data_IF_098991757891
#
_entry.id   IF_098991757891
#
_cell.length_a   1.000
_cell.length_b   1.000
_cell.length_c   1.000
_cell.angle_alpha   90.00
_cell.angle_beta   90.00
_cell.angle_gamma   90.00
#
_symmetry.space_group_name_H-M   'P 1'
#
loop_
_entity.id
_entity.type
_entity.pdbx_description
1 polymer ?
#
# COMPACT_ATOMS: atom_id res chain seq x y z
N UNK A 1 13.32 -16.87 28.76
CA UNK A 1 14.19 -17.74 27.51
C UNK A 1 13.85 -18.12 27.31
N UNK A 2 12.44 -18.77 26.92
CA UNK A 2 12.70 -20.32 26.76
C UNK A 2 11.15 -19.94 25.72
N UNK A 3 10.72 -19.07 25.32
CA UNK A 3 9.41 -19.01 24.23
C UNK A 3 10.04 -18.82 23.10
N UNK A 4 11.53 -18.48 22.48
CA UNK A 4 12.29 -18.52 21.45
C UNK A 4 12.15 -19.92 20.31
N UNK A 5 12.11 -20.88 21.20
CA UNK A 5 12.29 -22.07 20.72
C UNK A 5 10.71 -22.51 19.63
N UNK A 6 9.54 -21.94 20.20
CA UNK A 6 8.41 -22.01 19.23
C UNK A 6 8.10 -20.50 18.50
N UNK A 7 8.89 -19.63 18.85
CA UNK A 7 8.21 -18.42 18.00
C UNK A 7 9.60 -18.29 16.73
N UNK A 8 10.79 -18.34 16.71
CA UNK A 8 11.82 -18.31 16.26
C UNK A 8 12.61 -17.28 16.91
N UNK A 9 12.37 -16.71 17.86
CA UNK A 9 12.67 -15.51 18.30
C UNK A 9 13.33 -14.05 16.87
N UNK A 10 14.12 -13.79 17.59
CA UNK A 10 14.66 -12.85 16.44
C UNK A 10 15.38 -12.97 14.94
N UNK A 11 15.32 -14.36 15.27
CA UNK A 11 15.41 -15.27 13.15
C UNK A 11 14.36 -15.57 12.68
N UNK A 12 12.91 -15.40 13.53
CA UNK A 12 11.78 -15.46 13.35
C UNK A 12 12.01 -17.11 12.72
N UNK A 13 10.12 -17.06 12.01
CA UNK A 13 10.00 -18.45 11.49
C UNK A 13 10.69 -18.77 10.16
N UNK A 14 11.00 -20.41 10.24
CA UNK A 14 11.49 -20.47 9.04
C UNK A 14 11.21 -22.11 8.24
N UNK A 15 11.58 -22.24 7.44
CA UNK A 15 11.31 -23.69 7.08
C UNK A 15 9.55 -24.15 6.40
N UNK A 16 8.31 -22.99 6.61
CA UNK A 16 7.20 -23.64 6.03
C UNK A 16 7.64 -24.10 4.69
N UNK A 17 7.71 -25.30 4.44
CA UNK A 17 8.02 -25.94 3.19
C UNK A 17 6.54 -25.93 2.09
N UNK A 18 7.02 -25.14 1.11
CA UNK A 18 5.95 -24.95 -0.04
C UNK A 18 5.87 -25.89 -0.52
N UNK A 19 4.04 -26.22 -0.90
CA UNK A 19 3.73 -27.07 -1.80
C UNK A 19 4.48 -27.09 -3.13
N UNK A 20 4.53 -28.47 -3.59
CA UNK A 20 5.96 -28.90 -4.51
C UNK A 20 5.08 -28.53 -5.41
N UNK A 21 3.77 -27.72 -5.92
CA UNK A 21 3.35 -27.31 -7.43
C UNK A 21 3.18 -25.74 -7.51
N UNK A 22 3.90 -25.31 -6.11
CA UNK A 22 3.95 -23.87 -5.95
C UNK A 22 5.58 -23.51 -5.26
N UNK A 23 6.41 -24.16 -5.61
CA UNK A 23 7.60 -24.01 -5.08
C UNK A 23 8.11 -23.07 -6.24
N UNK A 24 8.60 -21.90 -5.46
CA UNK A 24 9.54 -21.09 -6.34
C UNK A 24 10.91 -21.08 -6.88
N UNK A 25 11.17 -22.11 -6.12
CA UNK A 25 12.85 -22.95 -6.59
C UNK A 25 12.60 -23.98 -7.85
N UNK A 26 11.57 -24.55 -7.76
CA UNK A 26 11.15 -25.68 -9.02
C UNK A 26 10.69 -25.09 -10.38
N UNK A 27 9.74 -24.13 -9.75
CA UNK A 27 8.56 -23.60 -10.68
C UNK A 27 8.34 -22.12 -10.74
N UNK A 28 9.71 -21.27 -10.95
CA UNK A 28 9.28 -20.11 -11.15
C UNK A 28 8.81 -19.08 -11.73
N UNK A 29 8.13 -19.85 -13.06
CA UNK A 29 7.09 -19.22 -13.88
C UNK A 29 5.99 -19.21 -13.72
N UNK A 30 5.37 -20.75 -13.03
CA UNK A 30 3.84 -21.03 -12.04
C UNK A 30 3.77 -20.08 -10.93
N UNK A 31 4.74 -20.11 -9.78
CA UNK A 31 4.71 -18.84 -8.90
C UNK A 31 4.30 -17.55 -9.65
N UNK A 32 4.61 -17.20 -10.50
CA UNK A 32 4.94 -15.78 -10.63
C UNK A 32 3.05 -15.59 -11.33
N UNK A 33 3.29 -16.48 -12.31
CA UNK A 33 0.95 -16.56 -13.25
C UNK A 33 0.68 -16.73 -12.15
N UNK A 34 0.39 -17.46 -11.32
CA UNK A 34 -0.53 -17.52 -9.58
C UNK A 34 -0.17 -16.29 -9.22
N UNK A 35 0.46 -15.44 -8.69
CA UNK A 35 0.73 -14.39 -8.25
C UNK A 35 -0.13 -13.08 -8.99
N UNK A 36 0.64 -13.65 -10.15
CA UNK A 36 -0.49 -12.24 -11.17
C UNK A 36 -1.99 -12.27 -11.40
N UNK A 37 -2.53 -14.11 -11.29
CA UNK A 37 -3.48 -13.62 -11.39
C UNK A 37 -4.64 -13.43 -10.43
N UNK A 38 -3.77 -13.70 -9.08
CA UNK A 38 -4.16 -13.37 -7.96
C UNK A 38 -4.23 -11.88 -7.80
N UNK A 39 -3.46 -11.60 -8.57
CA UNK A 39 -3.02 -9.96 -8.05
C UNK A 39 -4.68 -9.63 -8.34
N UNK A 40 -4.37 -9.77 -10.13
CA UNK A 40 -5.61 -9.35 -11.19
C UNK A 40 -6.94 -9.62 -10.48
N UNK A 41 -6.96 -10.54 -10.10
CA UNK A 41 -8.68 -11.40 -9.45
C UNK A 41 -9.17 -10.12 -8.29
N UNK A 42 -7.67 -9.94 -7.18
CA UNK A 42 -8.08 -8.80 -5.96
C UNK A 42 -8.32 -7.78 -6.70
N UNK A 43 -7.96 -7.05 -8.10
CA UNK A 43 -8.47 -5.82 -8.00
C UNK A 43 -9.34 -5.47 -9.00
N UNK A 44 -9.43 -6.80 -9.63
CA UNK A 44 -11.09 -6.76 -10.30
C UNK A 44 -12.34 -6.73 -9.22
N UNK A 45 -11.88 -7.69 -8.33
CA UNK A 45 -12.91 -7.90 -6.69
C UNK A 45 -13.03 -6.21 -6.78
N UNK A 46 -11.87 -5.67 -6.09
CA UNK A 46 -12.09 -4.63 -5.60
C UNK A 46 -12.66 -3.59 -6.16
N UNK A 47 -12.27 -3.27 -7.76
CA UNK A 47 -13.20 -2.49 -8.84
C UNK A 47 -14.32 -2.89 -8.83
N UNK A 48 -15.01 -3.94 -8.74
CA UNK A 48 -16.65 -4.30 -8.58
C UNK A 48 -16.87 -3.63 -7.43
N UNK A 49 -16.23 -3.72 -6.42
CA UNK A 49 -17.07 -3.67 -4.77
C UNK A 49 -16.96 -2.33 -4.82
N UNK A 50 -15.99 -1.22 -5.55
CA UNK A 50 -16.17 0.28 -5.18
C UNK A 50 -17.30 0.26 -6.46
N UNK A 51 -17.30 0.22 -7.42
CA UNK A 51 -18.56 0.54 -8.74
C UNK A 51 -20.02 -0.11 -7.75
N UNK A 52 -19.98 -0.56 -7.30
CA UNK A 52 -21.29 -1.40 -6.71
C UNK A 52 -21.64 0.03 -5.61
N UNK A 53 -23.32 -0.46 -5.29
CA UNK A 53 -23.77 0.31 -4.16
C UNK A 53 -23.08 0.50 -3.33
N UNK A 54 -22.80 -0.72 -2.41
CA UNK A 54 -22.49 -0.81 -1.22
C UNK A 54 -20.98 0.01 -1.12
N UNK A 55 -20.28 0.32 -2.23
CA UNK A 55 -18.93 0.81 -2.09
C UNK A 55 -18.96 2.37 -2.88
N UNK A 56 -20.25 2.64 -3.16
CA UNK A 56 -20.32 4.06 -3.22
C UNK A 56 -21.13 4.75 -2.06
N UNK A 57 -21.56 4.05 -0.85
CA UNK A 57 -22.09 4.56 0.35
C UNK A 57 -20.32 4.61 0.89
N UNK A 58 -19.67 3.81 1.43
CA UNK A 58 -18.22 3.83 1.67
C UNK A 58 -17.24 5.20 1.45
N UNK A 59 -17.72 5.56 0.20
CA UNK A 59 -16.95 6.91 -0.37
C UNK A 59 -17.48 8.07 0.41
N UNK A 60 -18.95 7.67 0.49
CA UNK A 60 -19.67 9.08 1.12
C UNK A 60 -19.70 8.73 2.75
N UNK A 61 -19.43 7.50 3.14
CA UNK A 61 -18.48 8.06 4.80
C UNK A 61 -17.65 8.59 4.34
N UNK A 62 -16.15 8.13 3.54
CA UNK A 62 -15.52 8.78 3.47
C UNK A 62 -15.29 10.23 3.23
N UNK A 63 -16.04 11.20 2.49
CA UNK A 63 -16.30 12.60 2.84
C UNK A 63 -16.79 12.94 4.16
N UNK A 64 -17.93 12.16 4.61
CA UNK A 64 -18.79 13.24 5.48
C UNK A 64 -19.46 12.10 6.10
N UNK A 65 -19.16 11.26 7.44
CA UNK A 65 -19.54 10.43 8.72
C UNK A 65 -20.46 11.02 8.88
N UNK A 66 -20.65 12.23 9.52
CA UNK A 66 -21.79 12.47 9.91
C UNK A 66 -23.26 12.68 8.97
N UNK A 67 -22.97 13.12 7.98
CA UNK A 67 -23.49 13.01 6.66
C UNK A 67 -24.34 11.61 6.38
N UNK A 68 -23.39 11.23 6.25
CA UNK A 68 -24.10 9.52 5.77
C UNK A 68 -24.97 8.78 6.80
N UNK A 69 -24.48 9.81 8.29
CA UNK A 69 -25.89 9.36 9.48
C UNK A 69 -27.20 9.66 9.22
N UNK A 70 -26.97 10.83 8.78
CA UNK A 70 -27.70 12.07 8.80
C UNK A 70 -29.23 10.77 7.65
N UNK A 71 -28.42 10.00 6.68
CA UNK A 71 -28.76 9.74 5.42
C UNK A 71 -30.13 8.41 5.78
N UNK A 72 -29.25 8.10 7.13
CA UNK A 72 -29.90 6.59 7.55
C UNK A 72 -28.91 5.44 7.78
N UNK A 73 -27.64 5.73 7.33
CA UNK A 73 -26.79 4.93 6.89
C UNK A 73 -26.44 4.62 8.18
N UNK A 74 -26.27 3.06 8.66
CA UNK A 74 -25.26 2.49 9.84
C UNK A 74 -23.64 2.41 9.64
N UNK A 75 -22.81 3.88 9.56
CA UNK A 75 -21.61 3.89 9.54
C UNK A 75 -20.43 2.87 9.65
N UNK A 76 -20.90 2.53 11.27
CA UNK A 76 -20.32 1.61 11.72
C UNK A 76 -20.12 0.02 11.24
N UNK A 77 -21.15 -0.60 10.89
CA UNK A 77 -21.39 -1.81 10.02
C UNK A 77 -20.67 -1.46 8.49
N UNK A 78 -20.79 -0.68 7.89
CA UNK A 78 -20.00 -1.11 6.69
C UNK A 78 -18.64 -0.46 6.82
N UNK A 79 -18.01 0.24 7.93
CA UNK A 79 -16.76 0.27 8.19
C UNK A 79 -16.19 -1.21 8.79
N UNK A 80 -16.69 -1.50 9.65
CA UNK A 80 -16.59 -3.51 9.86
C UNK A 80 -16.60 -4.15 8.77
N UNK A 81 -17.36 -3.84 7.68
CA UNK A 81 -17.28 -4.84 6.71
C UNK A 81 -16.18 -4.53 5.38
N UNK A 82 -15.86 -3.25 5.51
CA UNK A 82 -14.59 -3.40 4.85
C UNK A 82 -13.12 -3.29 5.28
N UNK A 83 -13.35 -3.29 6.84
CA UNK A 83 -12.02 -3.72 7.29
C UNK A 83 -11.79 -5.32 7.51
N UNK A 84 -12.92 -5.89 7.91
CA UNK A 84 -13.07 -7.41 7.30
C UNK A 84 -12.61 -7.76 5.98
N UNK A 85 -13.31 -6.99 5.19
CA UNK A 85 -12.82 -7.56 3.59
C UNK A 85 -11.13 -7.85 2.91
N UNK A 86 -10.55 -6.33 3.79
CA UNK A 86 -9.28 -5.68 3.83
C UNK A 86 -8.49 -6.62 4.78
N UNK A 87 -8.80 -7.10 5.70
CA UNK A 87 -7.72 -8.18 6.42
C UNK A 87 -7.98 -9.73 5.67
N UNK A 88 -8.94 -9.91 5.17
CA UNK A 88 -8.79 -11.69 4.62
C UNK A 88 -8.01 -10.68 3.43
N UNK A 89 -7.95 -9.94 2.63
CA UNK A 89 -7.28 -9.56 1.20
C UNK A 89 -5.63 -9.52 2.10
N UNK A 90 -5.29 -8.99 3.23
CA UNK A 90 -3.51 -8.80 3.47
C UNK A 90 -3.73 -9.84 3.84
N UNK A 91 -4.50 -11.04 4.72
CA UNK A 91 -3.78 -12.47 4.97
C UNK A 91 -3.64 -13.45 3.76
N UNK A 92 -4.26 -12.87 2.50
CA UNK A 92 -3.81 -13.72 1.73
C UNK A 92 -2.70 -13.36 0.84
N UNK A 93 -2.81 -11.87 0.67
CA UNK A 93 -0.91 -11.41 0.34
C UNK A 93 -0.05 -11.88 1.33
N UNK A 94 -0.02 -11.59 2.39
CA UNK A 94 0.71 -11.95 3.26
C UNK A 94 1.26 -13.49 3.20
N UNK A 95 0.22 -14.43 3.15
CA UNK A 95 0.63 -15.86 3.11
C UNK A 95 1.31 -15.95 1.56
N UNK A 96 0.87 -15.12 0.51
CA UNK A 96 1.56 -15.57 -0.91
C UNK A 96 3.25 -14.99 -0.35
N UNK A 97 3.58 -14.02 0.36
CA UNK A 97 4.55 -13.48 0.58
C UNK A 97 5.66 -14.56 1.32
N UNK A 98 4.85 -14.71 2.37
CA UNK A 98 5.36 -15.77 2.98
C UNK A 98 6.02 -17.26 2.28
N UNK A 99 5.41 -17.69 1.22
CA UNK A 99 5.64 -18.94 0.21
C UNK A 99 6.83 -18.14 -0.49
N UNK A 100 7.19 -17.32 -0.94
CA UNK A 100 7.88 -16.41 -1.72
C UNK A 100 9.29 -16.10 -1.24
N UNK A 101 9.12 -15.84 0.66
CA UNK A 101 10.11 -15.62 1.33
C UNK A 101 10.16 -17.08 2.51
N UNK A 102 10.19 -18.18 2.54
CA UNK A 102 9.83 -19.01 3.36
C UNK A 102 11.16 -18.39 5.00
N UNK A 103 11.27 -17.15 5.23
CA UNK A 103 11.90 -16.59 6.36
C UNK A 103 10.79 -15.48 6.99
N UNK A 104 10.19 -15.86 7.98
CA UNK A 104 9.62 -14.65 8.47
C UNK A 104 10.10 -13.71 9.57
N UNK A 105 11.12 -12.73 9.45
CA UNK A 105 11.77 -12.02 10.50
C UNK A 105 10.14 -11.06 10.90
N UNK A 106 11.09 -10.88 12.25
CA UNK A 106 9.85 -9.69 12.93
C UNK A 106 10.41 -8.50 12.15
N UNK A 107 11.32 -8.03 11.26
CA UNK A 107 11.73 -6.71 10.50
C UNK A 107 10.84 -6.85 9.39
N UNK A 108 10.12 -7.72 8.82
CA UNK A 108 9.14 -7.22 7.98
C UNK A 108 7.48 -6.73 8.29
N UNK A 109 7.47 -6.50 9.43
CA UNK A 109 6.57 -5.19 9.87
C UNK A 109 7.02 -4.51 10.81
N UNK A 110 8.69 -3.70 10.57
CA UNK A 110 9.24 -2.67 10.91
C UNK A 110 8.48 -1.95 10.13
N UNK A 111 8.75 -0.42 11.03
CA UNK A 111 8.17 0.77 11.30
C UNK A 111 8.83 1.17 9.27
N UNK A 112 10.58 1.25 9.04
CA UNK A 112 10.52 1.08 7.63
C UNK A 112 9.77 0.29 6.64
N UNK A 113 8.96 -1.14 7.07
CA UNK A 113 8.02 -1.36 5.59
C UNK A 113 6.40 -1.01 5.85
N UNK A 114 6.53 -0.38 6.90
CA UNK A 114 5.01 0.36 6.17
C UNK A 114 5.08 2.04 6.32
N UNK A 115 6.11 2.85 6.19
CA UNK A 115 6.66 3.61 5.52
C UNK A 115 6.58 3.39 4.24
N UNK A 116 7.17 2.70 4.08
CA UNK A 116 7.42 1.91 2.12
C UNK A 116 5.81 1.75 1.68
N UNK A 117 5.35 0.78 2.21
CA UNK A 117 3.84 0.42 2.10
C UNK A 117 3.03 1.77 1.47
N UNK A 118 2.63 3.06 2.80
CA UNK A 118 2.75 4.09 2.95
C UNK A 118 2.94 5.52 1.52
N UNK A 119 4.65 4.80 1.02
CA UNK A 119 4.86 5.42 -0.27
C UNK A 119 4.78 4.60 -1.33
N UNK A 120 4.48 3.45 -1.66
CA UNK A 120 3.77 2.88 -3.17
C UNK A 120 2.54 3.55 -2.88
N UNK A 121 1.63 3.53 -2.03
CA UNK A 121 0.22 4.30 -2.08
C UNK A 121 -0.07 5.44 -2.58
N UNK A 122 1.03 6.35 -1.86
CA UNK A 122 0.84 8.21 -2.32
C UNK A 122 2.05 8.22 -3.45
N UNK A 123 3.10 7.14 -4.11
CA UNK A 123 3.07 7.35 -5.47
C UNK A 123 1.81 7.04 -6.19
N UNK A 124 1.43 6.08 -5.77
CA UNK A 124 0.46 5.73 -6.86
C UNK A 124 -0.84 6.29 -7.33
N UNK A 125 -1.11 7.10 -5.78
CA UNK A 125 -2.06 8.42 -5.81
C UNK A 125 -3.44 7.62 -4.25
N UNK A 126 -2.95 8.46 -3.48
CA UNK A 126 -4.39 8.28 -2.80
C UNK A 126 -6.06 8.08 -3.29
N UNK A 127 -6.41 6.94 -3.11
CA UNK A 127 -7.96 7.09 -3.42
C UNK A 127 -8.33 6.74 -4.72
N UNK A 128 -7.06 6.13 -5.63
CA UNK A 128 -7.33 5.84 -6.89
C UNK A 128 -6.94 4.03 -6.62
N UNK A 129 -7.73 3.00 -7.13
CA UNK A 129 -7.42 1.81 -7.47
C UNK A 129 -6.67 1.40 -8.40
N UNK A 130 -6.55 1.76 -9.46
CA UNK A 130 -5.55 1.65 -10.81
C UNK A 130 -3.74 2.22 -10.16
N UNK A 131 -3.69 3.51 -9.04
CA UNK A 131 -2.80 3.89 -8.38
C UNK A 131 -1.63 2.67 -7.54
N UNK A 132 -2.78 2.14 -7.08
CA UNK A 132 -1.81 1.05 -5.99
C UNK A 132 -0.80 -0.20 -7.04
N UNK A 133 -1.41 -0.13 -7.96
CA UNK A 133 -0.28 -1.53 -8.58
C UNK A 133 0.71 -0.33 -9.27
N UNK A 134 0.37 0.53 -9.87
CA UNK A 134 1.37 1.51 -10.47
C UNK A 134 2.71 1.81 -9.29
N UNK A 135 2.23 2.64 -8.41
CA UNK A 135 3.07 2.93 -7.46
C UNK A 135 4.08 1.84 -7.10
N UNK A 136 3.34 0.89 -6.47
CA UNK A 136 4.22 -0.36 -5.89
C UNK A 136 5.32 -0.78 -7.11
N UNK A 137 5.10 -1.07 -8.47
CA UNK A 137 5.31 -1.04 -9.20
C UNK A 137 7.31 -0.11 -9.58
N UNK A 138 6.78 1.02 -9.54
CA UNK A 138 7.63 1.78 -9.64
C UNK A 138 8.22 2.94 -8.73
N UNK A 139 7.81 2.16 -7.42
CA UNK A 139 8.51 2.19 -6.25
C UNK A 139 9.34 1.23 -6.06
N UNK A 140 9.24 -0.42 -6.45
CA UNK A 140 9.95 -1.12 -6.43
C UNK A 140 10.89 -1.11 -7.33
N UNK A 141 10.94 -0.37 -8.41
CA UNK A 141 12.26 -0.37 -9.72
C UNK A 141 12.62 0.80 -9.06
N UNK A 142 12.31 1.63 -8.43
CA UNK A 142 13.52 3.21 -7.88
C UNK A 142 14.35 2.37 -6.89
N UNK A 143 13.58 1.82 -5.59
CA UNK A 143 14.65 1.27 -4.45
C UNK A 143 15.41 -0.19 -5.03
N UNK A 144 15.17 -1.05 -6.41
CA UNK A 144 16.24 -1.44 -7.19
C UNK A 144 17.43 -0.65 -7.94
N UNK A 145 16.73 0.21 -8.57
CA UNK A 145 17.89 1.28 -8.92
C UNK A 145 18.96 1.88 -8.04
N UNK A 146 18.41 2.30 -7.33
CA UNK A 146 18.66 3.30 -5.96
C UNK A 146 19.81 2.18 -5.09
N UNK A 147 19.44 1.07 -4.99
CA UNK A 147 20.49 -0.31 -4.03
C UNK A 147 21.79 -0.40 -5.28
N UNK A 148 20.58 -0.45 -6.34
CA UNK A 148 22.23 -1.16 -7.01
C UNK A 148 23.18 0.14 -7.53
N UNK A 149 23.10 1.54 -7.36
CA UNK A 149 23.88 2.66 -7.67
C UNK A 149 24.48 2.79 -6.15
N UNK A 150 23.87 3.01 -5.37
CA UNK A 150 24.45 3.89 -3.88
C UNK A 150 24.60 2.85 -2.84
N UNK A 151 24.19 1.59 -2.83
CA UNK A 151 24.20 0.70 -2.15
C UNK A 151 24.27 0.97 -0.46
N UNK A 152 24.56 0.80 0.62
CA UNK A 152 24.30 1.53 1.91
C UNK A 152 23.66 2.99 1.76
N UNK A 153 23.96 4.15 0.75
CA UNK A 153 23.18 5.19 0.79
C UNK A 153 22.13 5.72 0.78
N UNK A 154 21.76 4.36 0.01
CA UNK A 154 20.04 3.97 -1.05
C UNK A 154 19.27 4.64 0.37
N UNK A 155 19.15 4.10 1.11
CA UNK A 155 17.93 4.36 2.15
C UNK A 155 17.84 5.75 2.48
N UNK A 156 18.98 6.74 2.60
CA UNK A 156 18.90 7.98 2.76
C UNK A 156 18.47 9.01 1.12
N UNK A 157 18.79 8.30 0.33
CA UNK A 157 18.81 8.81 -1.32
C UNK A 157 17.28 8.83 -1.68
N UNK A 158 16.88 8.12 -1.22
CA UNK A 158 14.98 6.97 -1.07
C UNK A 158 14.33 8.09 -0.49
N UNK A 159 14.49 8.19 1.06
CA UNK A 159 14.02 9.48 1.78
C UNK A 159 13.67 10.59 1.12
N UNK A 160 15.21 11.18 0.79
CA UNK A 160 14.80 12.56 -0.43
C UNK A 160 14.05 12.79 -1.24
N UNK A 161 14.22 11.10 -2.25
CA UNK A 161 13.26 11.34 -3.75
C UNK A 161 11.76 11.00 -3.39
N UNK A 162 12.01 10.57 -1.89
CA UNK A 162 10.45 10.54 -1.50
C UNK A 162 9.74 12.12 -1.34
N UNK A 163 10.72 13.32 -0.19
CA UNK A 163 10.45 14.06 0.32
C UNK A 163 9.95 14.63 -1.45
N UNK A 164 11.09 14.69 -2.11
CA UNK A 164 10.94 15.74 -3.07
C UNK A 164 9.24 15.04 -4.16
N UNK A 165 9.22 13.79 -4.81
CA UNK A 165 7.75 13.32 -4.68
C UNK A 165 6.74 13.86 -4.18
N UNK A 166 6.32 13.81 -2.80
CA UNK A 166 5.60 14.29 -1.98
C UNK A 166 4.98 15.93 -2.45
N UNK A 167 6.50 16.59 -2.27
CA UNK A 167 6.20 18.39 -2.61
C UNK A 167 5.78 18.80 -4.24
N UNK A 168 6.02 17.74 -4.90
CA UNK A 168 6.18 17.78 -6.52
C UNK A 168 4.88 17.72 -6.99
N UNK A 169 4.68 16.01 -6.37
CA UNK A 169 3.14 15.44 -6.83
C UNK A 169 2.50 14.65 -5.66
N UNK A 170 1.67 15.97 -5.04
CA UNK A 170 1.08 15.78 -3.67
C UNK A 170 -0.39 14.54 -4.22
N UNK A 171 -0.48 14.26 -5.36
CA UNK A 171 -1.79 13.57 -5.46
C UNK A 171 -1.22 12.13 -6.22
N UNK A 172 0.03 11.99 -6.40
CA UNK A 172 0.59 11.15 -6.88
C UNK A 172 0.09 10.89 -8.30
N UNK A 173 0.42 10.25 -8.86
CA UNK A 173 1.18 9.61 -10.34
C UNK A 173 -0.14 9.66 -11.27
N UNK A 174 -0.80 8.80 -10.96
CA UNK A 174 -2.39 8.30 -11.26
C UNK A 174 -2.95 9.20 -11.16
N UNK A 175 -3.40 9.96 -9.57
CA UNK A 175 -4.21 11.03 -9.30
C UNK A 175 -4.00 12.27 -9.91
N UNK A 176 -3.09 12.34 -10.46
CA UNK A 176 -2.30 13.59 -11.10
C UNK A 176 -2.58 13.78 -12.44
N UNK A 177 -2.68 11.92 -13.35
CA UNK A 177 -2.90 12.18 -14.68
C UNK A 177 -4.57 11.99 -14.69
N UNK A 178 -5.70 11.53 -13.64
CA UNK A 178 -6.78 11.29 -13.68
C UNK A 178 -7.65 12.29 -13.80
N UNK A 179 -6.98 13.44 -12.61
CA UNK A 179 -7.58 14.88 -12.65
C UNK A 179 -6.99 16.24 -13.23
N UNK A 180 -6.79 15.90 -15.02
CA UNK A 180 -6.49 17.26 -15.56
C UNK A 180 -7.52 18.67 -15.04
N UNK A 181 -8.07 18.59 -14.20
CA UNK A 181 -8.56 19.56 -13.55
C UNK A 181 -7.60 20.22 -12.72
N UNK A 182 -6.43 20.85 -13.03
CA UNK A 182 -6.05 21.61 -11.90
C UNK A 182 -6.46 22.13 -10.45
N UNK A 183 -5.41 21.62 -9.38
CA UNK A 183 -5.03 22.27 -8.04
C UNK A 183 -3.86 21.68 -7.91
N UNK A 184 -2.79 21.84 -8.34
CA UNK A 184 -1.55 22.11 -8.08
C UNK A 184 -0.93 23.24 -7.36
N UNK A 185 -1.95 24.46 -6.60
CA UNK A 185 -1.86 24.99 -6.33
C UNK A 185 -2.13 24.31 -4.52
N UNK A 186 -2.24 23.36 -4.35
CA UNK A 186 -2.86 23.35 -2.76
C UNK A 186 -1.59 22.73 -1.76
N UNK A 187 -0.57 22.10 -2.48
CA UNK A 187 0.68 21.51 -1.86
C UNK A 187 1.28 23.15 -2.04
N UNK A 188 1.37 24.04 -2.75
CA UNK A 188 2.05 25.52 -3.09
C UNK A 188 1.61 26.46 -2.22
N UNK A 189 0.21 26.71 -1.87
CA UNK A 189 -0.13 26.95 -0.96
C UNK A 189 -0.09 26.92 0.85
N UNK A 190 -0.33 25.29 0.68
CA UNK A 190 0.20 25.39 2.40
C UNK A 190 1.62 25.54 2.33
N UNK A 191 2.90 25.33 1.85
CA UNK A 191 4.14 25.42 1.90
C UNK A 191 4.22 27.48 1.53
N UNK A 192 3.80 28.66 1.29
CA UNK A 192 3.49 29.27 1.20
C UNK A 192 2.83 30.05 2.14
N UNK A 193 1.65 29.10 3.51
CA UNK A 193 1.08 29.54 4.29
C UNK A 193 2.75 29.64 5.83
N UNK A 194 3.36 28.34 5.50
CA UNK A 194 4.20 28.34 6.24
C UNK A 194 5.46 29.21 6.18
N UNK A 195 5.70 29.93 5.16
CA UNK A 195 6.82 30.69 5.09
C UNK A 195 5.97 32.22 4.71
N UNK A 196 4.62 32.51 5.20
CA UNK A 196 4.06 33.69 5.31
C UNK A 196 3.36 33.68 6.72
N UNK A 197 3.89 32.95 7.72
CA UNK A 197 3.53 32.82 9.24
C UNK A 197 1.81 33.36 9.15
N UNK A 198 0.88 32.94 8.64
CA UNK A 198 -0.46 32.78 8.55
C UNK A 198 -0.67 31.83 9.37
N UNK A 199 -0.91 31.77 10.86
CA UNK A 199 -1.34 30.75 11.24
C UNK A 199 -3.40 30.97 11.23
N UNK A 200 -3.72 29.79 10.18
CA UNK A 200 -5.46 29.76 10.58
C UNK A 200 -6.03 29.70 12.15
N UNK A 201 -6.57 30.57 12.56
CA UNK A 201 -7.11 30.58 13.72
C UNK A 201 -8.36 30.03 13.73
#
# INVERSE_FOLDING_TARGET
RELGQYTGADVGLQGVPPPDFLNPTSHRLTFYLVTLIFTFAVYLFYRLFVDSPTGRVCVAIRENENRALMLGYNTFYFKLVVLVISAITANLAGTLHALYQPVISPNIASLNAMVDILLMTLIGGLGTLTGAPIGAAIFRLLTFFLDRWFGESASFMLGVVYVALVLFVPYGIVGTWQRRGFHLAAGRRWLLGLLTGRGDG
#
